data_IF_697404382757
#
_entry.id   IF_697404382757
#
_cell.length_a   1.000
_cell.length_b   1.000
_cell.length_c   1.000
_cell.angle_alpha   90.00
_cell.angle_beta   90.00
_cell.angle_gamma   90.00
#
_symmetry.space_group_name_H-M   'P 1'
#
loop_
_entity.id
_entity.type
_entity.pdbx_description
1 polymer ?
#
# COMPACT_ATOMS: atom_id res chain seq x y z
N UNK A 1 -19.83 -3.35 -23.59
CA UNK A 1 -21.50 -4.15 -24.46
C UNK A 1 -21.44 -5.46 -24.65
N UNK A 2 -20.32 -6.53 -24.57
CA UNK A 2 -20.03 -8.02 -24.94
C UNK A 2 -19.88 -8.55 -23.59
N UNK A 3 -19.94 -8.09 -22.35
CA UNK A 3 -19.83 -9.13 -20.86
C UNK A 3 -18.66 -9.38 -20.73
N UNK A 4 -17.08 -9.13 -21.56
CA UNK A 4 -16.43 -9.73 -21.37
C UNK A 4 -15.76 -9.00 -20.32
N UNK A 5 -15.68 -7.86 -19.72
CA UNK A 5 -14.99 -6.75 -18.99
C UNK A 5 -16.25 -6.33 -18.00
N UNK A 6 -15.59 -6.52 -16.44
CA UNK A 6 -16.74 -6.28 -15.46
C UNK A 6 -16.73 -4.56 -15.27
N UNK A 7 -15.26 -5.00 -14.64
CA UNK A 7 -14.85 -3.06 -13.91
C UNK A 7 -13.43 -2.58 -15.45
N UNK A 8 -12.91 -1.37 -15.12
CA UNK A 8 -11.80 -0.53 -15.33
C UNK A 8 -11.27 -0.16 -14.57
N UNK A 9 -9.94 0.06 -15.29
CA UNK A 9 -9.35 0.59 -14.01
C UNK A 9 -8.06 1.75 -14.78
N UNK A 10 -7.12 2.24 -14.04
CA UNK A 10 -5.93 2.83 -14.02
C UNK A 10 -4.63 2.67 -13.57
N UNK A 11 -3.60 3.25 -14.20
CA UNK A 11 -2.50 2.79 -13.56
C UNK A 11 -1.81 4.14 -12.81
N UNK A 12 -1.52 4.32 -11.83
CA UNK A 12 -0.40 5.55 -11.34
C UNK A 12 -0.75 7.43 -11.97
N UNK A 13 -2.48 7.15 -11.76
CA UNK A 13 -2.87 8.03 -12.38
C UNK A 13 -3.18 9.35 -11.01
N UNK A 14 -3.12 10.60 -10.95
CA UNK A 14 -3.08 11.52 -10.49
C UNK A 14 -4.60 12.11 -10.62
N UNK A 15 -5.58 12.55 -9.34
CA UNK A 15 -7.13 12.79 -9.80
C UNK A 15 -7.07 13.88 -11.16
N UNK A 16 -6.54 14.95 -11.23
CA UNK A 16 -6.66 15.62 -12.50
C UNK A 16 -6.68 14.83 -14.11
N UNK A 17 -5.39 13.78 -13.99
CA UNK A 17 -5.03 12.91 -15.17
C UNK A 17 -6.38 11.62 -15.15
N UNK A 18 -7.35 11.55 -13.73
CA UNK A 18 -8.17 10.68 -14.20
C UNK A 18 -9.66 11.25 -14.37
N UNK A 19 -9.80 12.63 -13.85
CA UNK A 19 -10.61 13.21 -14.75
C UNK A 19 -10.52 13.80 -15.97
N UNK A 20 -9.65 14.21 -17.08
CA UNK A 20 -9.03 14.44 -17.72
C UNK A 20 -9.70 13.28 -19.10
N UNK A 21 -9.83 11.71 -18.40
CA UNK A 21 -9.25 10.55 -19.06
C UNK A 21 -11.16 10.25 -19.07
N UNK A 22 -12.09 10.87 -18.18
CA UNK A 22 -13.05 10.93 -18.13
C UNK A 22 -14.01 11.64 -18.91
N UNK A 23 -13.55 12.83 -19.44
CA UNK A 23 -14.22 13.00 -20.49
C UNK A 23 -13.92 12.53 -21.91
N UNK A 24 -13.12 11.19 -22.03
CA UNK A 24 -12.74 10.20 -23.02
C UNK A 24 -13.65 9.32 -22.82
N UNK A 25 -13.72 8.82 -21.53
CA UNK A 25 -14.07 7.41 -21.72
C UNK A 25 -15.77 7.44 -20.70
N UNK A 26 -16.07 6.79 -21.27
CA UNK A 26 -17.83 6.78 -20.69
C UNK A 26 -17.98 5.79 -19.98
N UNK A 27 -16.90 4.68 -19.73
CA UNK A 27 -17.22 3.71 -18.51
C UNK A 27 -17.03 4.05 -17.45
N UNK A 28 -17.02 3.89 -16.42
CA UNK A 28 -17.04 4.24 -14.80
C UNK A 28 -14.77 3.75 -14.34
N UNK A 29 -14.19 4.13 -13.84
CA UNK A 29 -13.19 4.03 -13.82
C UNK A 29 -13.06 3.64 -12.09
N UNK A 30 -13.09 2.59 -11.78
CA UNK A 30 -13.46 1.91 -10.11
C UNK A 30 -12.26 1.32 -10.05
N UNK A 31 -10.65 1.38 -10.29
CA UNK A 31 -9.97 1.23 -9.87
C UNK A 31 -8.45 1.93 -10.16
N UNK A 32 -7.52 2.26 -9.32
CA UNK A 32 -6.14 2.96 -9.78
C UNK A 32 -5.64 2.04 -8.87
N UNK A 33 -4.19 1.82 -10.06
CA UNK A 33 -3.08 0.46 -9.49
C UNK A 33 -1.76 1.83 -8.69
N UNK A 34 -1.95 1.67 -7.81
CA UNK A 34 -0.50 2.84 -6.97
C UNK A 34 0.38 1.65 -6.21
N UNK A 35 1.84 2.28 -6.80
CA UNK A 35 2.60 1.68 -5.65
C UNK A 35 2.14 1.80 -4.16
N UNK A 36 1.98 0.80 -3.16
CA UNK A 36 2.40 1.27 -1.76
C UNK A 36 2.82 -0.33 -1.13
N UNK A 37 3.65 0.36 0.35
CA UNK A 37 3.61 -0.70 0.91
C UNK A 37 4.44 0.04 2.07
N UNK A 38 5.37 -0.91 2.90
CA UNK A 38 5.98 0.00 4.37
C UNK A 38 6.96 0.57 3.74
N UNK A 39 7.88 0.53 2.39
CA UNK A 39 9.10 1.20 1.72
C UNK A 39 8.68 2.18 0.74
N UNK A 40 7.16 2.18 0.80
CA UNK A 40 6.59 3.20 -0.20
C UNK A 40 5.09 4.42 0.73
N UNK A 41 4.88 4.74 0.88
CA UNK A 41 3.92 4.98 2.02
C UNK A 41 3.65 6.67 1.48
N UNK A 42 4.21 7.45 0.70
CA UNK A 42 4.29 8.77 0.31
C UNK A 42 2.56 8.71 -0.10
N UNK A 43 1.85 8.20 -0.81
CA UNK A 43 0.37 8.65 -0.51
C UNK A 43 -0.30 8.29 0.64
N UNK A 44 -0.15 8.51 1.91
CA UNK A 44 -0.47 8.34 3.15
C UNK A 44 0.20 9.50 4.18
N UNK A 45 1.51 9.33 3.41
CA UNK A 45 2.24 10.52 4.69
C UNK A 45 1.93 12.31 4.32
N UNK A 46 1.04 12.71 3.75
CA UNK A 46 0.37 13.96 3.76
C UNK A 46 -0.25 13.82 4.72
N UNK A 47 -1.14 12.88 4.76
CA UNK A 47 -2.55 12.95 5.31
C UNK A 47 -2.03 12.59 6.51
N UNK A 48 -1.09 12.25 7.05
CA UNK A 48 -0.35 11.82 8.74
C UNK A 48 0.29 13.03 9.33
N UNK A 49 0.89 13.62 8.05
CA UNK A 49 1.19 15.21 8.25
C UNK A 49 0.67 16.24 7.96
N UNK A 50 -0.82 16.46 8.46
CA UNK A 50 -1.06 17.55 7.47
C UNK A 50 -0.64 18.76 8.27
N UNK A 51 -0.41 19.90 7.90
CA UNK A 51 -0.05 21.12 8.44
C UNK A 51 1.51 21.24 9.02
N UNK A 52 2.06 20.17 8.97
CA UNK A 52 3.67 20.07 9.21
C UNK A 52 4.72 20.07 8.06
N UNK A 53 5.92 21.26 8.22
CA UNK A 53 6.58 21.73 7.69
C UNK A 53 7.41 21.11 7.39
N UNK A 54 7.26 19.75 7.48
CA UNK A 54 8.45 18.48 6.72
C UNK A 54 8.27 18.37 5.46
N UNK A 55 8.97 17.09 5.26
CA UNK A 55 8.74 16.86 3.68
C UNK A 55 7.99 15.67 3.39
N UNK A 56 7.19 15.01 4.54
CA UNK A 56 5.46 14.04 4.53
C UNK A 56 4.73 14.81 4.83
N UNK A 57 4.68 15.75 5.12
CA UNK A 57 3.73 16.90 4.89
C UNK A 57 2.99 17.61 3.36
N UNK A 58 4.38 17.28 2.45
CA UNK A 58 3.92 17.91 1.23
C UNK A 58 2.89 16.58 0.82
N UNK A 59 2.41 17.12 -0.18
CA UNK A 59 1.24 16.37 -1.31
C UNK A 59 2.02 16.29 -2.50
N UNK A 60 2.29 15.37 -2.92
CA UNK A 60 2.96 15.25 -3.92
C UNK A 60 1.93 14.22 -5.21
N UNK A 61 1.23 13.49 -4.71
CA UNK A 61 0.41 12.88 -6.15
C UNK A 61 -1.17 13.60 -6.29
N UNK A 62 -1.45 14.58 -5.65
CA UNK A 62 -2.86 16.01 -5.54
C UNK A 62 -3.89 14.74 -4.85
N UNK A 63 -3.30 14.03 -3.59
CA UNK A 63 -4.64 13.82 -3.07
C UNK A 63 -5.19 12.77 -3.39
N UNK A 64 -4.38 11.70 -3.84
CA UNK A 64 -5.04 10.56 -4.71
C UNK A 64 -5.85 9.33 -3.53
N UNK A 65 -5.32 9.39 -2.33
CA UNK A 65 -5.62 8.34 -1.35
C UNK A 65 -7.38 9.07 -1.00
N UNK A 66 -7.31 10.56 -1.01
CA UNK A 66 -8.57 11.03 -0.62
C UNK A 66 -9.84 10.87 -1.70
N UNK A 67 -9.30 11.24 -3.21
CA UNK A 67 -9.77 11.24 -4.24
C UNK A 67 -10.26 9.84 -4.68
N UNK A 68 -9.64 8.85 -4.51
CA UNK A 68 -10.02 7.43 -4.79
C UNK A 68 -11.55 6.82 -3.65
N UNK A 69 -11.20 7.51 -2.40
CA UNK A 69 -12.37 7.00 -1.50
C UNK A 69 -13.54 7.89 -1.62
N UNK A 70 -13.24 9.16 -1.99
CA UNK A 70 -14.39 9.80 -2.48
C UNK A 70 -15.19 9.32 -3.10
N UNK A 71 -14.56 9.09 -4.73
CA UNK A 71 -14.86 7.92 -5.59
C UNK A 71 -15.28 6.79 -5.73
N UNK A 72 -15.07 5.82 -4.57
CA UNK A 72 -15.34 4.51 -4.57
C UNK A 72 -14.21 3.73 -5.44
N UNK A 73 -13.36 4.13 -5.53
CA UNK A 73 -12.41 3.63 -6.53
C UNK A 73 -10.84 2.58 -5.36
N UNK A 74 -11.22 1.41 -6.39
CA UNK A 74 -10.23 0.58 -5.26
C UNK A 74 -9.04 1.07 -5.22
N UNK A 75 -8.25 1.03 -3.99
CA UNK A 75 -6.72 1.41 -5.08
C UNK A 75 -6.14 -0.06 -4.51
N UNK A 76 -5.39 -0.64 -5.79
CA UNK A 76 -4.34 -2.14 -6.23
C UNK A 76 -3.05 -1.30 -5.71
N UNK A 77 -2.76 -2.05 -4.16
CA UNK A 77 -1.25 -1.88 -4.00
C UNK A 77 0.14 -2.55 -4.89
N UNK A 78 0.18 -2.25 -5.92
CA UNK A 78 1.60 -2.93 -6.58
C UNK A 78 2.71 -3.15 -5.79
N UNK A 79 3.70 -4.11 -6.16
CA UNK A 79 5.11 -3.65 -5.57
C UNK A 79 5.29 -3.87 -3.95
N UNK A 80 4.29 -4.52 -3.36
CA UNK A 80 3.96 -4.54 -1.51
C UNK A 80 5.33 -4.40 -0.85
N UNK A 81 6.48 -5.15 -1.09
CA UNK A 81 7.18 -5.20 -0.67
C UNK A 81 8.98 -4.91 -1.11
N UNK A 82 9.05 -4.01 -1.91
CA UNK A 82 9.70 -3.33 -2.90
C UNK A 82 9.95 -1.99 -1.95
N UNK A 83 11.37 -1.82 -2.25
CA UNK A 83 11.68 -0.16 -1.51
C UNK A 83 12.56 0.02 -2.83
N UNK A 84 12.12 1.18 -3.41
CA UNK A 84 12.84 2.11 -4.73
C UNK A 84 12.35 0.92 -5.92
N UNK A 85 12.89 2.17 -6.96
CA UNK A 85 12.30 0.81 -8.60
C UNK A 85 13.53 -0.06 -8.86
N UNK A 86 13.27 -1.25 -8.64
CA UNK A 86 14.39 -2.60 -9.00
C UNK A 86 15.43 -2.64 -8.02
N UNK A 87 15.37 -2.28 -7.02
CA UNK A 87 16.27 -2.13 -5.75
C UNK A 87 16.43 -3.03 -5.27
N UNK A 88 14.93 -3.91 -5.16
CA UNK A 88 14.96 -4.89 -4.34
C UNK A 88 13.71 -5.35 -3.33
N UNK A 89 13.94 -6.16 -2.68
CA UNK A 89 12.56 -6.52 -1.21
C UNK A 89 13.00 -5.84 0.40
N UNK A 90 12.46 -5.15 0.89
CA UNK A 90 12.67 -5.01 2.57
C UNK A 90 12.60 -6.43 3.01
N UNK A 91 11.60 -6.95 3.24
CA UNK A 91 11.70 -8.33 4.15
C UNK A 91 12.76 -9.20 3.72
N UNK A 92 13.05 -9.40 4.82
CA UNK A 92 14.44 -10.23 5.38
C UNK A 92 15.77 -9.62 4.96
N UNK A 93 15.46 -8.35 4.07
CA UNK A 93 16.97 -7.56 4.40
C UNK A 93 17.12 -6.89 5.83
N UNK A 94 17.83 -7.40 6.66
CA UNK A 94 18.33 -6.83 7.89
C UNK A 94 19.50 -6.04 7.78
N UNK A 95 20.58 -6.41 6.91
CA UNK A 95 21.60 -5.17 6.46
C UNK A 95 20.64 -3.89 6.39
N UNK A 96 19.77 -3.73 5.30
CA UNK A 96 19.57 -2.25 5.39
C UNK A 96 18.31 -1.90 5.69
N UNK A 97 17.45 -3.15 6.44
CA UNK A 97 16.43 -2.30 7.26
C UNK A 97 16.69 -3.42 8.63
N UNK A 98 17.36 -2.70 9.42
CA UNK A 98 17.09 -3.97 10.56
C UNK A 98 16.30 -4.19 11.55
N UNK A 99 15.52 -2.31 11.84
CA UNK A 99 14.51 -1.99 12.54
C UNK A 99 13.28 -2.33 12.19
N UNK A 100 12.99 -2.37 10.36
CA UNK A 100 11.75 -2.77 10.34
C UNK A 100 11.29 -4.58 10.24
N UNK A 101 12.85 -5.21 9.72
CA UNK A 101 12.75 -6.33 10.01
C UNK A 101 12.75 -7.60 11.03
N UNK A 102 13.06 -6.15 11.88
CA UNK A 102 13.28 -6.75 13.47
C UNK A 102 11.50 -7.02 14.41
N UNK A 103 10.61 -5.60 13.60
CA UNK A 103 9.47 -5.49 13.90
C UNK A 103 9.00 -6.78 13.41
N UNK A 104 9.00 -6.56 11.89
CA UNK A 104 8.13 -7.53 11.74
C UNK A 104 8.47 -8.65 11.66
N UNK A 105 9.15 -9.75 12.69
CA UNK A 105 9.56 -10.93 12.79
C UNK A 105 8.83 -11.27 14.55
N UNK A 106 8.79 -9.87 14.82
CA UNK A 106 7.97 -9.96 16.30
C UNK A 106 6.25 -10.14 16.22
N UNK A 107 5.94 -9.05 15.31
CA UNK A 107 4.40 -9.43 14.96
C UNK A 107 4.32 -10.62 14.54
N UNK A 108 5.38 -11.15 13.11
CA UNK A 108 5.02 -12.24 12.76
C UNK A 108 4.73 -13.52 13.61
N UNK A 109 6.02 -13.64 14.97
CA UNK A 109 5.89 -14.38 15.70
C UNK A 109 4.49 -14.38 16.80
N UNK A 110 3.78 -13.13 17.26
CA UNK A 110 3.40 -12.78 17.94
C UNK A 110 1.71 -13.57 17.03
N UNK A 111 1.71 -13.35 16.07
CA UNK A 111 0.60 -13.57 14.70
C UNK A 111 0.75 -14.83 14.28
N UNK A 112 1.69 -15.25 14.32
CA UNK A 112 2.08 -16.91 13.92
C UNK A 112 1.87 -17.09 12.48
N UNK A 113 2.29 -16.26 11.58
CA UNK A 113 2.45 -15.90 9.98
C UNK A 113 4.04 -15.59 10.05
N UNK A 114 4.27 -15.34 8.46
CA UNK A 114 5.45 -14.87 7.81
C UNK A 114 5.43 -13.45 8.38
N UNK A 115 6.83 -12.58 8.32
CA UNK A 115 6.81 -11.93 7.67
C UNK A 115 6.18 -10.83 6.82
N UNK A 116 6.35 -11.38 5.65
CA UNK A 116 5.69 -11.30 4.48
C UNK A 116 3.81 -10.93 4.81
N UNK A 117 3.57 -11.60 5.46
CA UNK A 117 2.05 -11.91 5.85
C UNK A 117 1.84 -10.54 6.45
N UNK A 118 2.88 -10.39 7.40
CA UNK A 118 2.39 -8.75 8.31
C UNK A 118 2.70 -7.83 7.26
N UNK A 119 3.52 -7.76 6.32
CA UNK A 119 3.45 -6.24 5.44
C UNK A 119 2.31 -6.33 4.40
N UNK A 120 1.51 -7.45 4.38
CA UNK A 120 0.41 -7.53 3.49
C UNK A 120 -0.31 -6.90 4.98
N UNK A 121 -0.41 -7.49 5.38
CA UNK A 121 -1.90 -6.86 7.04
C UNK A 121 -1.86 -5.69 7.27
N UNK A 122 -0.13 -4.73 6.83
CA UNK A 122 -0.15 -3.10 7.26
C UNK A 122 -1.08 -2.69 6.00
N UNK A 123 -1.07 -3.07 4.66
CA UNK A 123 -1.32 -2.30 3.39
C UNK A 123 -3.35 -2.77 3.93
N UNK A 124 -3.32 -4.00 4.72
CA UNK A 124 -4.94 -4.47 4.17
C UNK A 124 -5.68 -3.23 5.42
N UNK A 125 -4.96 -3.56 6.80
CA UNK A 125 -5.76 -2.52 7.76
C UNK A 125 -6.06 -1.21 7.27
N UNK A 126 -5.61 -0.57 6.72
CA UNK A 126 -5.73 1.18 6.25
C UNK A 126 -7.00 1.21 5.51
N UNK A 127 -8.39 2.26 6.15
CA UNK A 127 -8.96 2.30 5.93
C UNK A 127 -9.95 2.62 4.53
N UNK A 128 -8.61 2.81 3.13
CA UNK A 128 -9.30 2.70 2.53
C UNK A 128 -9.43 1.65 1.22
N UNK A 129 -9.49 0.45 1.98
CA UNK A 129 -9.75 -0.93 1.74
C UNK A 129 -8.75 -1.09 0.54
N UNK A 130 -7.24 -1.03 0.37
CA UNK A 130 -6.72 -1.41 -0.67
C UNK A 130 -6.60 -3.20 -0.61
N UNK A 131 -6.36 -3.28 -1.82
CA UNK A 131 -6.30 -4.74 -2.45
C UNK A 131 -4.43 -4.59 -3.06
N UNK A 132 -3.84 -5.78 -2.39
CA UNK A 132 -2.37 -5.83 -2.09
C UNK A 132 -2.42 -7.05 -3.44
N UNK A 133 -1.98 -6.43 -4.78
CA UNK A 133 -1.08 -6.77 -5.60
C UNK A 133 0.03 -8.00 -5.41
N UNK A 134 0.09 -9.21 -5.25
CA UNK A 134 1.16 -9.66 -4.97
C UNK A 134 2.22 -10.47 -6.62
N UNK A 135 3.24 -9.72 -6.57
CA UNK A 135 4.31 -9.83 -7.44
C UNK A 135 4.61 -11.41 -7.56
N UNK A 136 4.26 -12.34 -7.19
CA UNK A 136 5.07 -13.66 -7.40
C UNK A 136 4.12 -14.65 -7.80
N UNK A 137 5.06 -15.40 -8.88
CA UNK A 137 4.02 -16.79 -9.12
C UNK A 137 4.60 -17.86 -8.28
N UNK A 138 4.88 -17.75 -7.22
CA UNK A 138 5.56 -19.00 -6.03
C UNK A 138 4.29 -19.52 -5.10
N UNK A 139 4.03 -20.75 -5.47
CA UNK A 139 2.57 -20.72 -4.80
C UNK A 139 3.09 -20.58 -3.13
N UNK A 140 4.47 -21.23 -2.55
CA UNK A 140 4.65 -21.10 -0.77
C UNK A 140 4.31 -19.17 -1.07
N UNK A 141 4.87 -18.95 -1.81
CA UNK A 141 5.18 -17.06 -1.48
C UNK A 141 3.59 -16.35 -1.60
N UNK A 142 2.77 -17.45 -2.01
CA UNK A 142 0.91 -16.73 -2.07
C UNK A 142 0.52 -16.83 -0.81
N UNK A 143 0.81 -18.29 -0.43
CA UNK A 143 0.17 -18.73 0.56
C UNK A 143 0.69 -17.87 1.63
N UNK A 144 1.94 -17.63 2.19
CA UNK A 144 2.73 -17.07 3.28
C UNK A 144 2.17 -15.42 3.23
N UNK A 145 2.02 -15.05 2.08
CA UNK A 145 1.20 -13.70 2.20
C UNK A 145 -0.28 -13.43 2.11
N UNK A 146 -1.15 -14.40 1.89
CA UNK A 146 -2.71 -14.48 2.28
C UNK A 146 -2.35 -15.12 3.84
N UNK A 147 -1.73 -15.79 4.28
CA UNK A 147 -2.23 -16.18 5.98
C UNK A 147 -2.20 -14.95 6.96
N UNK A 148 -1.68 -13.42 6.53
CA UNK A 148 -2.42 -12.81 7.02
C UNK A 148 -3.55 -12.14 6.12
N UNK A 149 -4.35 -12.25 5.55
CA UNK A 149 -5.52 -11.82 5.00
C UNK A 149 -6.41 -11.06 6.01
N UNK A 150 -6.53 -12.21 7.09
CA UNK A 150 -7.48 -12.13 8.55
C UNK A 150 -6.91 -10.95 9.48
N UNK A 151 -5.80 -10.77 9.50
CA UNK A 151 -4.94 -10.37 10.69
C UNK A 151 -5.14 -8.74 10.75
N UNK A 152 -6.03 -7.97 11.82
CA UNK A 152 -6.26 -6.59 11.59
C UNK A 152 -5.14 -6.83 12.90
N UNK A 153 -4.13 -5.76 12.53
CA UNK A 153 -3.09 -5.29 13.26
C UNK A 153 -3.95 -3.97 14.40
N UNK A 154 -3.26 -3.92 15.62
CA UNK A 154 -4.11 -2.77 16.36
C UNK A 154 -2.98 -1.26 15.32
N UNK A 155 -3.99 -0.01 16.17
CA UNK A 155 -3.14 1.22 15.83
C UNK A 155 -1.77 1.17 15.99
N UNK A 156 -1.52 0.34 17.25
CA UNK A 156 -0.14 0.91 17.70
C UNK A 156 0.88 -0.15 17.25
N UNK A 157 0.62 -0.93 16.60
CA UNK A 157 0.87 -2.03 15.80
C UNK A 157 1.09 -1.73 14.20
N UNK A 158 0.26 -1.14 13.67
CA UNK A 158 0.18 -0.42 12.41
C UNK A 158 1.38 0.78 12.33
N UNK A 159 1.31 1.86 13.03
CA UNK A 159 1.95 2.93 13.18
C UNK A 159 3.68 2.37 14.04
N UNK A 160 3.62 1.80 14.59
CA UNK A 160 5.15 0.49 15.04
C UNK A 160 6.04 0.66 13.51
N UNK A 161 5.48 -0.19 12.77
CA UNK A 161 5.32 -0.63 11.52
C UNK A 161 6.27 0.56 10.75
N UNK A 162 5.21 1.17 10.75
CA UNK A 162 4.82 2.63 9.77
C UNK A 162 6.30 3.68 10.26
N UNK A 163 6.67 3.45 11.50
CA UNK A 163 7.93 4.66 11.79
C UNK A 163 9.02 3.62 12.17
N UNK A 164 9.00 2.09 12.27
CA UNK A 164 10.56 0.99 11.85
C UNK A 164 10.37 1.42 10.39
N UNK A 165 9.71 1.44 9.13
CA UNK A 165 10.34 1.52 8.08
C UNK A 165 11.09 2.64 8.01
N UNK A 166 11.18 3.86 8.83
CA UNK A 166 11.75 5.32 8.82
C UNK A 166 10.98 6.47 8.38
N UNK A 167 9.59 6.03 8.68
CA UNK A 167 8.77 7.45 8.42
C UNK A 167 8.37 7.90 9.50
N UNK A 168 7.70 9.30 9.14
CA UNK A 168 7.82 10.26 10.93
C UNK A 168 6.83 10.37 11.10
N UNK A 169 6.28 10.63 12.73
CA UNK A 169 5.00 10.50 12.59
C UNK A 169 5.04 12.73 12.98
N UNK A 170 3.63 13.47 13.30
CA UNK A 170 3.64 14.59 13.84
C UNK A 170 4.45 14.94 14.81
#
# INVERSE_FOLDING_TARGET
KAGKVRAFGVSNQNPGQIELLKTAVKQPLNINQLQFGLKHTGMIDAGINVNMENQAGLVRDGGILEYSRIHDMTIQAWSPFQYGFFEGVFVGNTEKFPELNARLLELADQYKVTPSGIAVAFINRHPAKMQTILGTMTPSRIIEATEAADIVLTREEWYSLYMAAGNILP
#
